data_IF_213353072644
#
_entry.id   IF_213353072644
#
_cell.length_a   1.000
_cell.length_b   1.000
_cell.length_c   1.000
_cell.angle_alpha   90.00
_cell.angle_beta   90.00
_cell.angle_gamma   90.00
#
_symmetry.space_group_name_H-M   'P 1'
#
loop_
_entity.id
_entity.type
_entity.pdbx_description
1 polymer ?
#
# COMPACT_ATOMS: atom_id res chain seq x y z
N UNK A 1 13.27 -1.98 -7.04
CA UNK A 1 12.44 -2.70 -7.55
C UNK A 1 10.79 -3.19 -7.80
N UNK A 2 10.47 -2.80 -6.56
CA UNK A 2 8.67 -2.49 -6.07
C UNK A 2 7.70 -1.84 -6.85
N UNK A 3 8.50 -0.55 -6.68
CA UNK A 3 7.28 0.58 -7.73
C UNK A 3 7.73 0.64 -9.22
N UNK A 4 9.08 0.55 -9.54
CA UNK A 4 8.74 0.30 -10.83
C UNK A 4 8.43 -0.75 -11.51
N UNK A 5 8.51 -2.01 -11.02
CA UNK A 5 7.65 -3.61 -11.42
C UNK A 5 5.92 -2.84 -11.29
N UNK A 6 5.49 -2.34 -10.11
CA UNK A 6 4.31 -2.05 -10.17
C UNK A 6 3.66 -1.57 -11.19
N UNK A 7 4.60 0.44 -11.44
CA UNK A 7 4.29 1.01 -12.45
C UNK A 7 4.12 0.20 -13.88
N UNK A 8 5.08 -0.68 -14.11
CA UNK A 8 4.93 -1.21 -15.63
C UNK A 8 4.05 -2.25 -15.58
N UNK A 9 4.02 -3.20 -14.31
CA UNK A 9 2.86 -4.09 -14.17
C UNK A 9 0.97 -3.07 -14.70
N UNK A 10 1.17 -1.96 -14.07
CA UNK A 10 0.24 -1.44 -14.31
C UNK A 10 -0.35 -0.49 -15.91
N UNK A 11 0.77 -0.01 -16.28
CA UNK A 11 1.06 0.08 -17.77
C UNK A 11 0.59 -0.68 -18.84
N UNK A 12 0.97 -1.60 -18.35
CA UNK A 12 0.86 -2.91 -19.15
C UNK A 12 -0.53 -3.63 -19.64
N UNK A 13 -1.29 -3.33 -18.30
CA UNK A 13 -2.63 -3.63 -18.09
C UNK A 13 -3.79 -2.64 -18.68
N UNK A 14 -3.36 -1.79 -18.17
CA UNK A 14 -3.86 -0.56 -19.38
C UNK A 14 -3.43 -0.62 -20.87
N UNK A 15 -2.68 -0.96 -21.19
CA UNK A 15 -2.27 -1.16 -22.51
C UNK A 15 -3.23 -2.23 -22.98
N UNK A 16 -3.56 -2.38 -21.95
CA UNK A 16 -4.78 -4.10 -22.58
C UNK A 16 -6.12 -3.79 -22.62
N UNK A 17 -6.75 -2.74 -22.08
CA UNK A 17 -8.03 -2.44 -21.99
C UNK A 17 -8.54 -2.19 -20.54
N UNK A 18 -7.62 -2.39 -19.45
CA UNK A 18 -8.21 -2.88 -18.22
C UNK A 18 -8.04 -1.63 -17.15
N UNK A 19 -8.86 -1.20 -16.37
CA UNK A 19 -9.26 0.03 -15.35
C UNK A 19 -8.58 -0.43 -14.16
N UNK A 20 -7.21 0.21 -14.23
CA UNK A 20 -6.07 0.02 -13.07
C UNK A 20 -5.85 1.01 -12.50
N UNK A 21 -5.90 0.86 -10.87
CA UNK A 21 -5.72 1.76 -9.80
C UNK A 21 -4.37 1.32 -9.10
N UNK A 22 -3.75 1.79 -8.37
CA UNK A 22 -2.46 1.53 -7.41
C UNK A 22 -2.85 2.30 -5.81
N UNK A 23 -2.50 1.64 -5.63
CA UNK A 23 -1.91 2.11 -3.79
C UNK A 23 -0.55 1.89 -3.25
N UNK A 24 -0.13 2.28 -2.43
CA UNK A 24 1.09 2.07 -1.70
C UNK A 24 1.31 2.07 -0.27
N UNK A 25 1.71 1.33 0.23
CA UNK A 25 1.36 0.79 1.81
C UNK A 25 2.73 1.02 2.48
N UNK A 26 3.06 2.13 2.69
CA UNK A 26 4.35 2.38 3.62
C UNK A 26 4.18 2.20 4.90
N UNK A 27 5.71 1.35 5.58
CA UNK A 27 5.34 0.68 6.60
C UNK A 27 6.17 1.73 7.86
N UNK A 28 6.37 3.28 7.48
CA UNK A 28 6.73 4.19 8.89
C UNK A 28 5.73 4.66 9.73
N UNK A 29 6.16 5.06 10.54
CA UNK A 29 5.09 5.59 11.67
C UNK A 29 4.36 6.93 11.35
N UNK A 30 5.28 7.93 10.70
CA UNK A 30 4.59 9.06 10.01
C UNK A 30 3.51 9.23 9.76
N UNK A 31 2.48 9.90 9.69
CA UNK A 31 1.21 9.99 8.92
C UNK A 31 1.59 10.36 7.69
N UNK A 32 2.45 11.09 7.29
CA UNK A 32 2.35 10.80 5.33
C UNK A 32 4.13 11.79 5.77
N UNK A 33 4.31 11.81 4.59
CA UNK A 33 6.20 12.46 4.70
C UNK A 33 5.73 13.77 4.52
N UNK A 34 5.29 14.89 4.57
CA UNK A 34 5.70 15.93 4.22
C UNK A 34 6.20 16.72 5.36
N UNK A 35 6.61 16.22 6.41
CA UNK A 35 7.47 16.43 7.89
C UNK A 35 8.73 15.65 7.60
N UNK A 36 9.04 14.70 6.73
CA UNK A 36 10.09 14.21 7.01
C UNK A 36 11.48 14.59 5.63
N UNK A 37 12.39 14.37 6.31
CA UNK A 37 13.53 14.97 5.73
C UNK A 37 13.60 14.31 4.53
N UNK A 38 13.74 15.41 3.15
CA UNK A 38 14.17 15.31 2.04
C UNK A 38 15.22 13.94 1.91
N UNK A 39 16.20 14.14 2.62
CA UNK A 39 17.84 13.53 2.41
C UNK A 39 17.22 12.23 2.79
N UNK A 40 16.64 12.08 3.60
CA UNK A 40 16.50 10.58 4.35
C UNK A 40 15.30 10.08 3.44
N UNK A 41 13.86 10.56 2.67
CA UNK A 41 13.21 10.09 2.40
C UNK A 41 13.18 10.07 0.80
N UNK A 42 13.57 11.41 0.33
CA UNK A 42 13.00 11.53 -0.88
C UNK A 42 12.16 12.88 -1.02
N UNK A 43 11.97 13.20 -2.24
CA UNK A 43 10.88 14.15 -2.39
C UNK A 43 9.53 13.78 -2.55
N UNK A 44 8.66 14.94 -2.06
CA UNK A 44 7.00 14.09 -0.98
C UNK A 44 6.27 14.61 -2.76
N UNK A 45 5.54 13.84 -3.09
CA UNK A 45 4.36 13.90 -4.55
C UNK A 45 2.95 14.39 -3.89
N UNK A 46 2.52 15.51 -4.73
CA UNK A 46 1.10 16.14 -4.10
C UNK A 46 0.26 15.30 -4.71
N UNK A 47 -0.53 14.78 -4.37
CA UNK A 47 -2.31 14.55 -5.32
C UNK A 47 -2.94 15.45 -5.62
N UNK A 48 -3.78 15.42 -6.85
CA UNK A 48 -4.73 16.66 -7.02
C UNK A 48 -5.62 16.68 -5.92
N UNK A 49 -6.39 16.16 -4.97
CA UNK A 49 -6.84 16.46 -3.61
C UNK A 49 -6.16 16.70 -2.19
N UNK A 50 -4.96 17.05 -2.86
CA UNK A 50 -3.80 17.89 -1.71
C UNK A 50 -3.23 16.84 -1.12
N UNK A 51 -3.20 15.75 -0.48
CA UNK A 51 -2.63 14.70 0.02
C UNK A 51 -0.99 14.80 -0.20
N UNK A 52 0.00 14.89 0.70
CA UNK A 52 1.13 14.30 0.48
C UNK A 52 1.19 13.02 0.96
N UNK A 53 2.13 12.34 0.18
CA UNK A 53 2.53 11.45 -0.52
C UNK A 53 3.85 10.99 -1.06
N UNK A 54 4.14 9.37 -0.73
CA UNK A 54 5.28 8.97 -1.59
C UNK A 54 5.46 9.05 -2.33
N UNK A 55 7.03 9.45 -3.29
CA UNK A 55 7.01 9.85 -4.57
C UNK A 55 6.52 9.00 -5.18
N UNK A 56 6.77 7.73 -5.14
CA UNK A 56 6.47 6.39 -5.66
C UNK A 56 5.08 6.77 -6.45
N UNK A 57 4.07 7.41 -5.87
CA UNK A 57 2.83 7.55 -6.52
C UNK A 57 2.50 8.49 -7.52
N UNK A 58 3.63 9.55 -7.80
CA UNK A 58 4.02 10.48 -9.26
C UNK A 58 4.34 9.73 -10.19
N UNK A 59 5.27 8.72 -9.81
CA UNK A 59 5.80 7.26 -10.82
C UNK A 59 4.48 6.55 -11.29
N UNK A 60 3.67 6.84 -10.62
CA UNK A 60 2.40 5.52 -10.37
C UNK A 60 2.04 6.51 -11.57
N UNK A 61 0.87 7.73 -11.39
CA UNK A 61 0.73 8.49 -12.13
C UNK A 61 1.00 8.69 -13.30
N UNK A 62 2.39 9.05 -13.72
CA UNK A 62 3.20 9.22 -15.03
C UNK A 62 3.21 7.83 -15.68
N UNK A 63 3.22 6.75 -15.13
CA UNK A 63 3.37 5.76 -16.09
C UNK A 63 2.16 4.46 -16.51
N UNK A 64 1.31 4.59 -15.42
CA UNK A 64 0.18 3.73 -15.66
C UNK A 64 -1.55 5.05 -16.14
N UNK A 65 -0.67 6.71 -16.12
CA UNK A 65 -1.66 7.82 -16.15
C UNK A 65 -3.06 7.90 -15.95
N UNK A 66 -2.94 7.09 -14.87
CA UNK A 66 -4.34 7.80 -14.37
C UNK A 66 -3.99 8.30 -12.77
N UNK A 67 -4.95 9.03 -12.74
CA UNK A 67 -5.03 10.38 -11.00
C UNK A 67 -5.41 9.25 -9.93
N UNK A 68 -4.65 9.66 -8.92
CA UNK A 68 -4.15 8.93 -7.75
C UNK A 68 -4.72 9.64 -6.73
N UNK A 69 -5.47 9.38 -5.67
CA UNK A 69 -5.79 10.62 -4.17
C UNK A 69 -5.01 9.96 -2.90
N UNK A 70 -6.13 10.82 -1.85
CA UNK A 70 -5.57 10.44 -0.48
C UNK A 70 -5.64 9.17 -0.27
N UNK A 71 -6.49 8.38 -0.82
CA UNK A 71 -6.36 6.85 -0.34
C UNK A 71 -5.62 5.86 -0.83
N UNK A 72 -4.71 6.28 -2.17
CA UNK A 72 -3.91 5.44 -2.83
C UNK A 72 -2.18 5.04 -1.78
N UNK A 73 -2.17 6.40 -0.83
CA UNK A 73 -0.89 6.35 0.09
C UNK A 73 -1.08 5.60 1.61
N UNK A 74 -1.30 4.63 2.38
CA UNK A 74 -1.31 4.48 3.51
C UNK A 74 -0.31 4.29 4.03
N UNK A 75 -0.08 4.91 5.38
CA UNK A 75 0.71 4.38 6.55
C UNK A 75 0.54 3.80 7.60
N UNK A 76 1.81 3.06 8.50
CA UNK A 76 1.20 2.85 9.79
C UNK A 76 0.98 4.10 10.39
N UNK A 77 1.60 5.18 10.51
CA UNK A 77 0.97 6.17 11.42
C UNK A 77 -1.10 6.35 10.95
N UNK A 78 -1.31 6.22 9.57
CA UNK A 78 -2.95 6.43 9.38
C UNK A 78 -3.68 5.59 9.74
N UNK A 79 -3.19 4.27 10.01
CA UNK A 79 -3.55 3.13 10.29
C UNK A 79 -4.03 3.36 12.03
N UNK A 80 -2.49 3.55 12.44
CA UNK A 80 -2.66 3.86 14.17
C UNK A 80 -3.41 4.45 14.89
N UNK A 81 -3.21 5.79 14.05
CA UNK A 81 -4.06 7.08 13.72
C UNK A 81 -5.76 6.76 14.07
N UNK A 82 -6.31 6.03 12.81
CA UNK A 82 -8.05 5.54 12.85
C UNK A 82 -8.60 5.07 13.75
N UNK A 83 -7.04 3.44 14.09
CA UNK A 83 -7.33 2.84 15.45
C UNK A 83 -7.79 3.83 16.86
N UNK A 84 -6.77 4.21 17.28
CA UNK A 84 -6.53 4.91 18.09
C UNK A 84 -7.65 6.06 18.32
N UNK A 85 -8.05 6.41 17.27
CA UNK A 85 -9.37 7.45 17.40
C UNK A 85 -10.39 6.97 17.29
N UNK A 86 -10.79 5.58 16.54
CA UNK A 86 -12.04 4.73 17.47
C UNK A 86 -11.91 4.43 18.72
N UNK A 87 -10.47 4.02 19.28
CA UNK A 87 -10.71 3.48 20.57
C UNK A 87 -11.07 4.75 21.81
N UNK A 88 -10.46 5.96 21.18
CA UNK A 88 -11.11 7.12 22.17
C UNK A 88 -12.42 7.41 22.00
N UNK A 89 -12.79 7.21 21.30
CA UNK A 89 -14.81 7.30 20.93
C UNK A 89 -15.49 6.24 21.47
N UNK A 90 -14.86 5.25 22.11
CA UNK A 90 -15.62 4.03 22.76
C UNK A 90 -16.16 2.49 21.20
N UNK A 91 -15.53 2.96 19.90
CA UNK A 91 -16.06 2.34 18.82
C UNK A 91 -15.98 0.95 19.47
N UNK A 92 -14.82 0.36 20.27
CA UNK A 92 -14.54 -1.18 20.40
C UNK A 92 -15.05 -1.54 21.75
N UNK A 93 -16.24 -0.98 22.38
CA UNK A 93 -17.07 -1.13 22.86
C UNK A 93 -16.41 -1.69 24.55
N UNK A 94 -15.19 -0.86 24.93
CA UNK A 94 -14.12 -1.54 26.03
C UNK A 94 -13.78 -2.56 25.83
N UNK A 95 -13.09 -3.00 24.69
CA UNK A 95 -12.66 -4.67 24.18
C UNK A 95 -11.06 -3.93 23.83
N UNK A 96 -10.04 -4.73 24.51
CA UNK A 96 -8.65 -4.79 23.92
C UNK A 96 -8.56 -4.55 22.78
N UNK A 97 -7.69 -3.33 22.20
CA UNK A 97 -7.49 -3.65 20.54
C UNK A 97 -6.24 -4.18 20.79
N UNK A 98 -5.53 -4.79 19.72
CA UNK A 98 -4.36 -5.84 19.52
C UNK A 98 -4.64 -5.56 17.72
N UNK A 99 -2.87 -5.92 17.77
CA UNK A 99 -2.57 -6.01 16.25
C UNK A 99 -3.32 -6.75 15.38
N UNK A 100 -3.66 -7.39 15.96
CA UNK A 100 -4.86 -9.09 15.30
C UNK A 100 -6.14 -9.35 16.40
N UNK A 101 -7.24 -8.55 16.06
CA UNK A 101 -7.21 -8.74 14.24
C UNK A 101 -7.85 -7.02 14.35
N UNK A 102 -7.67 -5.91 15.03
CA UNK A 102 -7.92 -4.58 14.68
C UNK A 102 -7.01 -3.88 13.70
N UNK A 103 -5.70 -4.11 14.11
CA UNK A 103 -4.68 -3.13 12.80
C UNK A 103 -4.55 -3.91 12.05
N UNK A 104 -4.97 -5.23 11.79
CA UNK A 104 -4.93 -6.12 10.45
C UNK A 104 -6.21 -5.53 9.82
N UNK A 105 -7.38 -5.63 10.47
CA UNK A 105 -8.79 -5.73 9.84
C UNK A 105 -8.84 -4.02 9.57
N UNK A 106 -8.09 -3.09 9.76
CA UNK A 106 -8.06 -1.47 9.82
C UNK A 106 -7.32 -1.77 8.16
N UNK A 107 -5.85 -1.97 7.49
CA UNK A 107 -5.29 -2.54 6.62
C UNK A 107 -6.05 -3.10 5.70
N UNK A 108 -6.55 -4.22 5.95
CA UNK A 108 -7.62 -5.09 5.14
C UNK A 108 -8.91 -3.98 4.43
N UNK A 109 -9.35 -3.21 5.28
CA UNK A 109 -10.71 -2.30 5.08
C UNK A 109 -9.64 -1.17 3.87
N UNK A 110 -8.67 -0.53 4.39
CA UNK A 110 -7.74 -0.19 3.34
C UNK A 110 -7.62 -0.61 2.00
N UNK A 111 -7.37 -1.76 1.16
CA UNK A 111 -7.78 -2.24 0.51
C UNK A 111 -8.93 -2.69 -0.30
N UNK A 112 -10.00 -2.48 0.61
CA UNK A 112 -10.63 -2.63 -0.20
C UNK A 112 -11.43 -1.01 -0.80
N UNK A 113 -10.79 0.25 -0.10
CA UNK A 113 -10.92 1.72 -0.37
C UNK A 113 -10.00 1.96 -1.38
N UNK A 114 -9.77 1.25 -2.25
CA UNK A 114 -9.12 1.58 -3.61
C UNK A 114 -10.78 2.08 -4.65
N UNK A 115 -11.09 3.18 -5.08
CA UNK A 115 -11.78 3.89 -5.59
C UNK A 115 -13.37 3.07 -6.45
N UNK A 116 -14.15 3.89 -6.85
CA UNK A 116 -15.30 3.15 -6.82
C UNK A 116 -15.04 1.88 -7.19
N UNK A 117 -15.81 0.99 -6.63
CA UNK A 117 -16.31 -0.35 -7.20
C UNK A 117 -16.47 -0.76 -8.63
N UNK A 118 -17.30 0.14 -9.25
CA UNK A 118 -18.04 0.51 -10.53
C UNK A 118 -17.16 -0.42 -11.57
N UNK A 119 -15.93 0.77 -11.59
CA UNK A 119 -15.20 1.14 -12.65
C UNK A 119 -13.92 0.40 -12.43
N UNK A 120 -13.34 -0.33 -11.57
CA UNK A 120 -12.49 -0.94 -11.41
C UNK A 120 -12.34 -2.43 -11.81
N UNK A 121 -11.21 -2.65 -12.45
CA UNK A 121 -10.77 -4.49 -13.23
C UNK A 121 -9.81 -4.86 -11.91
N UNK A 122 -8.60 -3.91 -11.88
CA UNK A 122 -7.39 -4.53 -10.99
C UNK A 122 -7.16 -3.37 -10.51
N UNK A 123 -6.52 -4.06 -8.91
CA UNK A 123 -5.91 -3.25 -8.46
C UNK A 123 -4.31 -3.56 -7.83
N UNK A 124 -3.62 -2.63 -7.76
CA UNK A 124 -2.15 -2.96 -7.59
C UNK A 124 -2.11 -2.18 -6.48
N UNK A 125 -1.43 -3.12 -5.34
CA UNK A 125 -1.21 -2.83 -4.02
C UNK A 125 0.44 -3.10 -3.88
N UNK A 126 1.13 -2.13 -3.82
CA UNK A 126 2.42 -1.97 -3.13
C UNK A 126 2.85 -1.55 -1.86
N UNK A 127 3.35 -2.90 -1.31
CA UNK A 127 3.91 -2.89 0.16
C UNK A 127 5.33 -2.60 0.07
N UNK A 128 5.19 -1.49 1.13
CA UNK A 128 6.42 -1.00 1.22
C UNK A 128 7.54 -1.83 2.14
N UNK A 129 8.77 -1.39 2.24
CA UNK A 129 9.62 -1.88 2.95
C UNK A 129 10.57 -3.14 2.81
N UNK A 130 11.13 -3.81 3.14
CA UNK A 130 11.89 -5.46 3.75
C UNK A 130 10.86 -6.21 3.94
N UNK A 131 11.07 -7.60 3.19
CA UNK A 131 10.06 -8.82 3.91
C UNK A 131 11.25 -9.20 4.90
N UNK A 132 10.47 -9.16 6.11
CA UNK A 132 11.42 -9.35 7.27
C UNK A 132 11.53 -8.31 8.44
N UNK A 133 11.46 -7.26 7.73
CA UNK A 133 11.27 -6.30 8.70
C UNK A 133 10.19 -6.42 10.01
N UNK A 134 9.86 -5.77 10.82
CA UNK A 134 9.20 -5.98 11.93
C UNK A 134 7.98 -5.03 11.66
N UNK A 135 8.37 -4.06 11.09
CA UNK A 135 7.00 -3.16 10.80
C UNK A 135 6.59 -3.02 9.54
N UNK A 136 6.90 -4.13 8.56
CA UNK A 136 5.51 -4.63 7.45
C UNK A 136 5.28 -5.78 7.91
N UNK A 137 5.56 -6.45 9.00
CA UNK A 137 4.81 -7.57 9.47
C UNK A 137 3.38 -7.66 9.35
N UNK A 138 2.38 -6.65 10.43
CA UNK A 138 1.06 -6.63 9.98
C UNK A 138 0.32 -5.92 8.93
N UNK A 139 1.39 -5.47 8.39
CA UNK A 139 0.61 -5.51 6.42
C UNK A 139 1.15 -6.83 5.96
N UNK A 140 1.75 -7.53 5.73
CA UNK A 140 2.02 -8.85 5.27
C UNK A 140 1.20 -10.22 5.45
N UNK A 141 0.38 -9.91 7.48
CA UNK A 141 -0.57 -10.52 7.88
C UNK A 141 -1.71 -10.05 7.51
N UNK A 142 -2.14 -8.55 7.29
CA UNK A 142 -3.82 -8.71 6.78
C UNK A 142 -3.40 -9.16 4.88
N UNK A 143 -2.46 -8.93 4.30
CA UNK A 143 -2.27 -9.56 2.99
C UNK A 143 -2.55 -10.72 2.74
N UNK A 144 -2.41 -11.20 3.74
CA UNK A 144 -2.04 -13.45 3.80
C UNK A 144 -3.97 -13.48 4.52
N UNK A 145 -4.58 -12.66 4.72
CA UNK A 145 -5.64 -12.85 5.54
C UNK A 145 -6.59 -11.98 4.21
N UNK A 146 -6.57 -11.43 3.62
CA UNK A 146 -6.94 -10.59 2.43
C UNK A 146 -7.09 -11.38 1.26
N UNK A 147 -5.91 -12.17 0.66
CA UNK A 147 -5.78 -13.71 -0.14
C UNK A 147 -6.98 -14.54 -0.01
N UNK A 148 -6.94 -14.90 1.67
CA UNK A 148 -7.92 -16.03 1.97
C UNK A 148 -9.41 -15.63 2.02
N UNK A 149 -9.83 -13.95 1.75
CA UNK A 149 -10.80 -13.95 1.94
C UNK A 149 -11.68 -13.60 1.05
N UNK A 150 -10.73 -13.26 -0.57
CA UNK A 150 -11.42 -12.81 -1.50
C UNK A 150 -10.99 -13.90 -2.72
N UNK A 151 -10.28 -14.82 -2.12
CA UNK A 151 -9.80 -15.91 -2.80
C UNK A 151 -8.54 -15.94 -3.56
N UNK A 152 -7.57 -17.20 -4.08
CA UNK A 152 -6.48 -16.84 -4.66
C UNK A 152 -7.09 -16.90 -6.31
N UNK A 153 -7.80 -16.73 -6.32
CA UNK A 153 -7.99 -16.31 -8.32
C UNK A 153 -8.39 -15.03 -8.66
N UNK A 154 -8.80 -14.10 -6.89
CA UNK A 154 -9.17 -12.66 -7.00
C UNK A 154 -7.75 -11.76 -6.53
N UNK A 155 -6.49 -12.67 -6.35
CA UNK A 155 -5.48 -12.16 -5.66
C UNK A 155 -4.31 -12.71 -5.56
N UNK A 156 -2.98 -11.89 -7.07
CA UNK A 156 -2.03 -12.59 -6.97
C UNK A 156 -1.15 -11.84 -5.77
N UNK A 157 0.19 -12.43 -5.28
CA UNK A 157 1.26 -12.10 -4.75
C UNK A 157 2.16 -11.68 -5.53
N UNK A 158 2.92 -10.91 -5.84
CA UNK A 158 4.34 -11.06 -6.48
C UNK A 158 5.00 -10.71 -5.52
N UNK A 159 6.33 -11.32 -4.85
CA UNK A 159 7.52 -11.07 -4.40
C UNK A 159 8.63 -10.53 -5.15
N UNK A 160 9.02 -9.21 -5.28
CA UNK A 160 9.95 -8.79 -6.19
C UNK A 160 11.38 -9.26 -4.76
N UNK A 161 11.87 -9.74 -5.42
CA UNK A 161 13.67 -10.16 -4.85
C UNK A 161 14.63 -9.38 -5.53
N UNK A 162 16.00 -9.48 -5.33
CA UNK A 162 17.66 -9.98 -5.86
C UNK A 162 17.40 -11.04 -6.55
N UNK A 163 17.97 -11.35 -7.41
CA UNK A 163 18.82 -12.63 -7.83
C UNK A 163 20.06 -12.38 -8.25
N UNK A 164 21.31 -12.41 -7.18
CA UNK A 164 22.29 -11.81 -8.05
C UNK A 164 23.08 -12.94 -8.36
N UNK A 165 23.52 -12.75 -9.91
CA UNK A 165 24.61 -13.63 -10.39
C UNK A 165 26.04 -13.52 -10.29
N UNK A 166 26.57 -14.69 -9.54
CA UNK A 166 28.06 -14.67 -8.93
C UNK A 166 28.53 -15.84 -10.12
N UNK A 167 29.34 -14.57 -10.70
CA UNK A 167 30.44 -15.26 -11.72
C UNK A 167 31.73 -16.65 -11.34
N UNK A 168 31.74 -16.51 -10.03
CA UNK A 168 32.73 -17.00 -9.48
C UNK A 168 31.87 -18.49 -8.80
N UNK A 169 30.78 -18.71 -8.40
CA UNK A 169 30.32 -19.16 -7.81
C UNK A 169 29.54 -20.79 -8.42
N UNK A 170 29.57 -20.68 -9.70
CA UNK A 170 29.38 -21.80 -11.00
C UNK A 170 28.58 -22.56 -10.74
#
# INVERSE_FOLDING_TARGET
GKGITAASLGRLLKARGYHVTSQKFDPYINIDPGTMNPIQHGEVFVTDDGAETDLDLGHYERFIDEGLNKKSNVTTGKVYWSILSKERRGDYGGNTVQVIPHVTNEIKSRFYRSEDPSDQEVAIIEIGGTVGDIESQPFLEALRQFQHEVGHENCILIHVTLIPYLKSSG
#
